data_IF_036500868435
#
_entry.id   IF_036500868435
#
_cell.length_a   1.000
_cell.length_b   1.000
_cell.length_c   1.000
_cell.angle_alpha   90.00
_cell.angle_beta   90.00
_cell.angle_gamma   90.00
#
_symmetry.space_group_name_H-M   'P 1'
#
loop_
_entity.id
_entity.type
_entity.pdbx_description
1 polymer ?
#
# COMPACT_ATOMS: atom_id res chain seq x y z
N UNK A 1 2.15 -12.74 5.99
CA UNK A 1 0.96 -11.97 5.51
C UNK A 1 -0.09 -12.12 4.39
N UNK A 2 -0.76 -11.19 4.63
CA UNK A 2 -2.36 -11.85 4.02
C UNK A 2 -1.92 -11.14 2.92
N UNK A 3 -3.04 -11.00 1.77
CA UNK A 3 -3.34 -10.65 0.58
C UNK A 3 -4.18 -9.66 0.18
N UNK A 4 -3.68 -8.38 -0.35
CA UNK A 4 -4.51 -7.38 -0.72
C UNK A 4 -6.22 -7.52 -1.26
N UNK A 5 -6.66 -8.81 -2.22
CA UNK A 5 -7.49 -9.23 -1.88
C UNK A 5 -8.24 -9.53 -0.84
N UNK A 6 -7.76 -10.37 -0.05
CA UNK A 6 -8.30 -10.49 0.90
C UNK A 6 -8.75 -9.28 2.04
N UNK A 7 -8.52 -8.45 1.78
CA UNK A 7 -8.77 -7.34 2.69
C UNK A 7 -10.24 -6.99 2.55
N UNK A 8 -10.67 -7.21 3.67
CA UNK A 8 -12.23 -6.71 3.92
C UNK A 8 -12.41 -5.49 4.34
N UNK A 9 -12.55 -3.92 3.74
CA UNK A 9 -12.01 -2.74 4.19
C UNK A 9 -13.16 -2.45 5.48
N UNK A 10 -14.54 -3.30 5.38
CA UNK A 10 -15.04 -2.90 6.40
C UNK A 10 -15.04 -3.44 7.97
N UNK A 11 -14.16 -4.61 7.94
CA UNK A 11 -13.35 -4.92 9.19
C UNK A 11 -12.43 -4.00 9.82
N UNK A 12 -11.49 -2.84 8.96
CA UNK A 12 -10.30 -2.41 9.25
C UNK A 12 -11.45 -1.06 10.58
N UNK A 13 -11.13 -1.65 11.70
CA UNK A 13 -11.89 -0.24 12.84
C UNK A 13 -10.77 -0.29 14.04
N UNK A 14 -9.39 -0.04 13.33
CA UNK A 14 -8.24 0.84 14.03
C UNK A 14 -7.30 1.35 13.24
N UNK A 15 -6.77 2.66 13.72
CA UNK A 15 -5.77 3.35 13.11
C UNK A 15 -4.39 2.28 12.66
N UNK A 16 -4.13 1.24 13.54
CA UNK A 16 -3.27 0.11 13.11
C UNK A 16 -3.62 -0.42 11.94
N UNK A 17 -4.78 -0.94 12.16
CA UNK A 17 -5.67 -1.64 10.66
C UNK A 17 -5.14 -1.14 10.04
N UNK A 18 -5.72 0.48 9.98
CA UNK A 18 -5.36 0.80 8.37
C UNK A 18 -3.78 0.56 7.93
N UNK A 19 -2.72 0.94 8.57
CA UNK A 19 -1.40 0.87 8.40
C UNK A 19 -1.15 -0.76 7.63
N UNK A 20 -1.60 -1.55 8.45
CA UNK A 20 -1.07 -3.10 8.22
C UNK A 20 -1.85 -3.05 6.77
N UNK A 21 -3.20 -2.66 6.48
CA UNK A 21 -4.13 -3.38 5.19
C UNK A 21 -3.35 -2.47 4.28
N UNK A 22 -2.45 -0.97 4.76
CA UNK A 22 -2.18 -0.41 3.89
C UNK A 22 -0.92 -1.06 3.23
N UNK A 23 -0.14 -1.61 4.10
CA UNK A 23 1.44 -2.16 4.59
C UNK A 23 1.11 -3.44 3.04
N UNK A 24 0.22 -4.23 3.26
CA UNK A 24 -0.23 -5.34 2.71
C UNK A 24 -0.25 -4.91 0.88
N UNK A 25 -0.89 -3.83 0.40
CA UNK A 25 -1.33 -3.79 -0.65
C UNK A 25 0.09 -2.99 -1.29
N UNK A 26 0.87 -2.21 -0.51
CA UNK A 26 1.77 -1.64 -0.93
C UNK A 26 3.27 -2.91 -1.27
N UNK A 27 3.40 -3.41 -0.40
CA UNK A 27 4.19 -4.85 -0.75
C UNK A 27 3.99 -5.62 -1.77
N UNK A 28 2.60 -5.86 -2.10
CA UNK A 28 2.45 -6.66 -3.54
C UNK A 28 2.53 -5.84 -4.61
N UNK A 29 2.16 -3.97 -4.30
CA UNK A 29 2.84 -3.20 -5.16
C UNK A 29 4.25 -3.12 -5.91
N UNK A 30 5.35 -3.42 -4.76
CA UNK A 30 6.78 -3.54 -4.75
C UNK A 30 7.17 -5.03 -5.37
N UNK A 31 6.70 -5.99 -4.94
CA UNK A 31 6.54 -7.22 -5.55
C UNK A 31 6.12 -7.21 -7.27
N UNK A 32 5.03 -6.67 -7.58
CA UNK A 32 4.75 -6.66 -8.73
C UNK A 32 5.75 -5.65 -9.90
N UNK A 33 6.63 -5.01 -9.09
CA UNK A 33 7.50 -3.88 -10.20
C UNK A 33 8.96 -4.72 -10.05
N UNK A 34 8.88 -5.95 -9.14
CA UNK A 34 10.26 -7.14 -9.37
C UNK A 34 11.59 -6.49 -9.27
N UNK A 35 11.17 -5.39 -8.20
CA UNK A 35 12.71 -4.46 -8.02
C UNK A 35 13.41 -4.10 -8.72
N UNK A 36 12.72 -3.70 -9.94
CA UNK A 36 13.39 -2.92 -11.10
C UNK A 36 12.91 -1.31 -10.90
N UNK A 37 13.32 -0.57 -11.07
CA UNK A 37 13.18 0.85 -11.79
C UNK A 37 12.05 1.09 -12.66
N UNK A 38 11.12 1.72 -12.23
CA UNK A 38 9.61 2.39 -13.34
C UNK A 38 10.26 2.68 -14.63
N UNK A 39 11.86 3.78 -13.89
CA UNK A 39 11.93 4.36 -14.85
C UNK A 39 12.87 3.42 -15.94
N UNK A 40 13.15 2.25 -15.92
CA UNK A 40 14.26 1.90 -16.57
C UNK A 40 13.50 0.80 -17.08
N UNK A 41 12.18 0.60 -16.93
CA UNK A 41 11.52 -0.53 -18.14
C UNK A 41 11.30 0.26 -19.37
N UNK A 42 10.65 -0.86 -19.91
CA UNK A 42 10.09 -0.25 -21.45
C UNK A 42 8.62 0.39 -21.46
N UNK A 43 8.52 0.84 -22.29
CA UNK A 43 6.62 1.72 -21.97
C UNK A 43 6.02 0.35 -22.11
N UNK A 44 6.22 -0.42 -23.02
CA UNK A 44 5.05 -1.98 -22.82
C UNK A 44 5.59 -2.73 -21.38
N UNK A 45 6.22 -2.65 -20.99
CA UNK A 45 6.55 -3.49 -18.97
C UNK A 45 5.78 -2.49 -18.32
N UNK A 46 5.83 -0.57 -18.05
CA UNK A 46 5.50 0.38 -17.77
C UNK A 46 3.71 -0.04 -17.62
N UNK A 47 3.40 0.21 -18.79
CA UNK A 47 2.11 -0.44 -19.01
C UNK A 47 1.43 -1.68 -18.43
N UNK A 48 1.76 -3.08 -18.80
CA UNK A 48 1.90 -3.91 -18.12
C UNK A 48 1.66 -4.07 -16.94
N UNK A 49 2.64 -3.33 -16.13
CA UNK A 49 2.75 -3.28 -14.82
C UNK A 49 1.59 -2.20 -13.94
N UNK A 50 1.15 -1.00 -15.08
CA UNK A 50 0.42 -0.21 -14.59
C UNK A 50 -1.25 -1.11 -14.84
N UNK A 51 -0.89 -2.09 -15.65
CA UNK A 51 -2.59 -3.02 -15.37
C UNK A 51 -2.31 -3.57 -14.57
N UNK A 52 -1.40 -4.57 -14.17
CA UNK A 52 -1.22 -5.18 -12.71
C UNK A 52 -1.34 -4.58 -11.54
N UNK A 53 -0.65 -3.62 -11.49
CA UNK A 53 -0.67 -2.27 -10.39
C UNK A 53 -2.47 -2.04 -10.27
N UNK A 54 -3.20 -1.74 -10.68
CA UNK A 54 -4.40 -0.96 -11.31
C UNK A 54 -5.48 -1.70 -10.20
N UNK A 55 -5.17 -2.76 -9.74
CA UNK A 55 -6.32 -3.07 -8.86
C UNK A 55 -5.91 -3.29 -7.67
N UNK A 56 -4.65 -3.40 -7.41
CA UNK A 56 -3.51 -2.80 -5.96
C UNK A 56 -3.62 -1.29 -5.69
N UNK A 57 -3.82 -0.65 -6.50
CA UNK A 57 -4.23 1.13 -6.32
C UNK A 57 -5.32 1.25 -6.36
N UNK A 58 -6.82 0.41 -6.78
CA UNK A 58 -7.65 0.98 -6.49
C UNK A 58 -8.33 0.35 -4.98
N UNK A 59 -7.84 -0.65 -4.62
CA UNK A 59 -7.72 -0.92 -3.26
C UNK A 59 -7.05 -0.42 -2.13
N UNK A 60 -6.04 0.40 -2.62
CA UNK A 60 -5.28 1.45 -1.86
C UNK A 60 -6.33 2.36 -1.33
N UNK A 61 -6.54 2.96 -2.66
CA UNK A 61 -7.79 4.28 -2.29
C UNK A 61 -8.81 3.89 -1.58
N UNK A 62 -9.42 2.70 -1.64
CA UNK A 62 -10.78 1.98 -1.13
C UNK A 62 -10.55 2.08 0.77
N UNK A 63 -9.37 1.46 0.97
CA UNK A 63 -8.45 1.01 2.41
C UNK A 63 -8.37 2.82 2.70
N UNK A 64 -8.01 3.70 2.08
CA UNK A 64 -7.41 5.02 2.50
C UNK A 64 -9.03 5.94 2.63
N UNK A 65 -9.55 5.71 1.81
CA UNK A 65 -11.32 6.31 1.88
C UNK A 65 -11.95 5.84 3.38
N UNK A 66 -11.51 4.79 3.39
CA UNK A 66 -12.42 3.91 4.57
C UNK A 66 -11.99 4.35 6.19
N UNK A 67 -10.52 4.11 5.57
CA UNK A 67 -9.39 4.76 6.80
C UNK A 67 -10.08 6.73 7.31
N UNK A 68 -9.62 7.38 6.32
CA UNK A 68 -9.84 8.76 6.18
C UNK A 68 -11.25 9.02 7.09
N UNK A 69 -12.15 8.48 6.65
CA UNK A 69 -13.32 8.69 7.43
C UNK A 69 -13.75 8.34 8.48
N UNK A 70 -13.36 6.94 8.51
CA UNK A 70 -13.55 6.38 10.21
C UNK A 70 -12.20 7.03 11.30
N UNK A 71 -11.04 7.16 10.59
CA UNK A 71 -10.21 8.46 11.61
C UNK A 71 -9.66 9.48 11.16
N UNK A 72 -10.48 10.69 10.85
CA UNK A 72 -10.31 11.60 10.35
C UNK A 72 -8.57 12.17 10.85
N UNK A 73 -8.19 12.43 9.98
CA UNK A 73 -6.49 13.47 10.59
C UNK A 73 -5.68 12.80 11.13
N UNK A 74 -5.73 11.05 11.17
CA UNK A 74 -4.44 10.18 11.23
C UNK A 74 -3.56 10.62 10.31
N UNK A 75 -2.09 10.82 10.89
CA UNK A 75 -1.11 10.49 10.54
C UNK A 75 -0.92 8.74 10.03
N UNK A 76 -0.56 8.37 9.16
CA UNK A 76 -0.28 7.15 9.43
C UNK A 76 1.21 6.59 9.96
N UNK A 77 2.48 7.67 9.42
CA UNK A 77 3.67 7.56 9.99
C UNK A 77 3.99 8.02 11.46
N UNK A 78 3.04 8.53 12.11
CA UNK A 78 3.14 8.73 13.78
C UNK A 78 1.91 8.00 14.47
N UNK A 79 1.17 6.83 14.40
CA UNK A 79 0.17 6.29 15.08
C UNK A 79 1.00 5.63 15.94
N UNK A 80 0.60 5.75 17.61
CA UNK A 80 1.69 5.44 18.87
C UNK A 80 0.94 4.36 18.64
N UNK A 81 2.00 2.95 19.34
CA UNK A 81 1.83 1.73 19.84
C UNK A 81 1.39 0.68 18.41
N UNK A 82 1.64 1.40 17.36
CA UNK A 82 1.58 0.01 16.25
C UNK A 82 2.72 -0.12 15.49
N UNK A 83 3.48 -1.61 15.27
CA UNK A 83 4.43 -1.93 15.23
C UNK A 83 4.64 -1.55 13.43
N UNK A 84 2.86 -2.29 12.82
CA UNK A 84 3.00 -1.65 11.29
C UNK A 84 3.70 -0.27 10.87
N UNK A 85 4.05 0.59 11.67
CA UNK A 85 4.05 2.00 10.98
C UNK A 85 5.46 2.30 10.49
N UNK A 86 6.62 1.38 11.16
CA UNK A 86 7.85 1.15 10.80
C UNK A 86 8.21 0.22 9.71
N UNK A 87 7.27 -1.13 9.87
CA UNK A 87 7.31 -1.67 8.74
C UNK A 87 6.55 -0.76 7.58
N UNK A 88 5.28 0.34 7.48
CA UNK A 88 5.11 1.36 6.65
C UNK A 88 5.66 2.41 6.01
N UNK A 89 6.94 2.84 6.52
CA UNK A 89 8.30 3.45 6.73
C UNK A 89 9.25 2.81 5.52
N UNK A 90 9.22 1.79 6.03
CA UNK A 90 10.14 1.16 4.65
C UNK A 90 9.64 0.87 3.82
N UNK A 91 8.52 -0.11 3.66
CA UNK A 91 7.24 -0.02 2.13
C UNK A 91 7.38 1.38 1.57
N UNK A 92 7.06 2.63 2.04
CA UNK A 92 7.00 3.72 1.30
C UNK A 92 8.55 3.87 0.65
N UNK A 93 9.38 4.08 1.34
CA UNK A 93 10.94 4.34 0.93
C UNK A 93 11.55 3.23 -0.11
N UNK A 94 11.10 1.84 0.10
CA UNK A 94 11.46 0.76 -1.16
C UNK A 94 10.62 1.30 -2.64
N UNK A 95 9.36 1.46 -2.38
CA UNK A 95 8.58 2.49 -3.92
C UNK A 95 8.72 3.73 -4.39
N UNK A 96 9.21 4.50 -3.39
CA UNK A 96 9.85 5.65 -3.75
C UNK A 96 11.53 5.39 -4.06
N UNK A 97 12.24 4.29 -3.93
CA UNK A 97 13.33 3.63 -4.51
C UNK A 97 12.96 3.13 -5.98
N UNK A 98 12.08 2.89 -6.42
CA UNK A 98 11.49 1.93 -7.74
C UNK A 98 10.78 2.86 -8.35
N UNK A 99 10.41 4.13 -8.21
CA UNK A 99 9.93 5.18 -9.11
C UNK A 99 10.70 5.95 -9.38
#
# INVERSE_FOLDING_TARGET
MGKAEDINVSDIDSECGCVESMNIVMNEMIEAIDGKKISDMSDEDKKALEEKTKPLSDKAEEIQKHCDKKFPKVDFEEIKDCAAVEEFKKTMGKLRDLR
#
